data_IF_896463045833
#
_entry.id   IF_896463045833
#
_cell.length_a   1.000
_cell.length_b   1.000
_cell.length_c   1.000
_cell.angle_alpha   90.00
_cell.angle_beta   90.00
_cell.angle_gamma   90.00
#
_symmetry.space_group_name_H-M   'P 1'
#
loop_
_entity.id
_entity.type
_entity.pdbx_description
1 polymer ?
#
# COMPACT_ATOMS: atom_id res chain seq x y z
N UNK A 1 -10.42 -6.09 8.62
CA UNK A 1 -11.07 -7.29 9.75
C UNK A 1 -10.19 -8.11 10.24
N UNK A 2 -9.73 -8.36 11.63
CA UNK A 2 -9.15 -9.43 11.69
C UNK A 2 -10.18 -10.99 11.25
N UNK A 3 -9.58 -11.71 10.60
CA UNK A 3 -10.66 -13.14 10.97
C UNK A 3 -11.06 -13.56 12.16
N UNK A 4 -12.07 -13.62 12.64
CA UNK A 4 -12.25 -13.91 13.72
C UNK A 4 -13.00 -15.73 14.25
N UNK A 5 -12.98 -16.31 13.18
CA UNK A 5 -13.26 -17.50 13.17
C UNK A 5 -11.77 -18.77 13.23
N UNK A 6 -11.87 -19.44 13.97
CA UNK A 6 -10.79 -20.49 13.44
C UNK A 6 -10.90 -21.45 12.09
N UNK A 7 -9.91 -21.54 11.63
CA UNK A 7 -10.20 -22.95 10.34
C UNK A 7 -10.13 -24.26 10.83
N UNK A 8 -11.37 -24.74 10.62
CA UNK A 8 -11.30 -26.01 10.72
C UNK A 8 -9.99 -26.66 10.68
N UNK A 9 -9.71 -27.72 11.90
CA UNK A 9 -8.04 -28.44 12.23
C UNK A 9 -8.05 -29.59 10.86
N UNK A 10 -8.91 -29.83 9.86
CA UNK A 10 -8.68 -30.93 9.10
C UNK A 10 -7.52 -31.54 8.83
N UNK A 11 -7.12 -32.43 9.57
CA UNK A 11 -5.61 -32.73 9.33
C UNK A 11 -5.40 -34.52 8.22
N UNK A 12 -6.69 -35.11 8.01
CA UNK A 12 -7.09 -36.16 7.35
C UNK A 12 -6.72 -36.20 5.84
N UNK A 13 -5.76 -36.26 4.99
CA UNK A 13 -5.73 -36.12 4.26
C UNK A 13 -6.53 -36.37 2.97
N UNK A 14 -7.38 -37.18 2.81
CA UNK A 14 -8.61 -38.15 2.48
C UNK A 14 -7.59 -38.66 0.92
N UNK A 15 -8.35 -39.06 0.05
CA UNK A 15 -8.28 -39.69 -1.77
C UNK A 15 -9.45 -38.60 -2.31
N UNK A 16 -8.62 -38.26 -3.46
CA UNK A 16 -8.91 -37.38 -4.30
C UNK A 16 -10.72 -37.92 -5.11
N UNK A 17 -11.17 -37.33 -5.37
CA UNK A 17 -12.29 -38.23 -5.75
C UNK A 17 -12.13 -38.40 -7.09
N UNK A 18 -12.37 -39.40 -8.26
CA UNK A 18 -12.33 -39.55 -9.70
C UNK A 18 -12.66 -38.40 -10.82
N UNK A 19 -12.08 -38.10 -11.62
CA UNK A 19 -12.51 -36.95 -12.19
C UNK A 19 -14.21 -36.94 -12.85
N UNK A 20 -14.72 -37.91 -13.00
CA UNK A 20 -16.12 -38.46 -13.19
C UNK A 20 -16.98 -37.93 -12.30
N UNK A 21 -16.75 -37.49 -11.07
CA UNK A 21 -17.26 -37.36 -9.48
C UNK A 21 -16.99 -35.79 -9.48
N UNK A 22 -16.43 -35.17 -10.14
CA UNK A 22 -15.85 -34.23 -10.20
C UNK A 22 -16.86 -32.98 -10.65
N UNK A 23 -17.27 -33.75 -11.86
CA UNK A 23 -18.29 -33.59 -13.33
C UNK A 23 -19.17 -33.47 -12.55
N UNK A 24 -20.30 -34.86 -12.55
CA UNK A 24 -21.47 -35.55 -12.38
C UNK A 24 -22.00 -34.85 -10.90
N UNK A 25 -21.11 -35.16 -9.54
CA UNK A 25 -21.42 -34.92 -8.39
C UNK A 25 -21.60 -36.57 -7.77
N UNK A 26 -22.13 -36.85 -6.40
CA UNK A 26 -22.53 -37.84 -5.91
C UNK A 26 -23.95 -37.41 -6.42
N UNK A 27 -24.72 -39.08 -6.79
CA UNK A 27 -25.89 -39.75 -7.21
C UNK A 27 -26.87 -40.26 -5.66
N UNK A 28 -27.65 -39.66 -5.93
CA UNK A 28 -28.68 -40.07 -4.55
C UNK A 28 -28.56 -41.71 -4.36
N UNK A 29 -28.55 -42.03 -3.00
CA UNK A 29 -28.03 -42.90 -2.98
C UNK A 29 -26.58 -44.10 -2.66
N UNK A 30 -26.09 -43.00 -3.78
CA UNK A 30 -24.53 -43.61 -3.38
C UNK A 30 -23.73 -43.08 -1.73
N UNK A 31 -22.97 -44.30 -1.54
CA UNK A 31 -22.45 -44.11 -0.55
C UNK A 31 -21.45 -43.88 -0.40
N UNK A 32 -19.73 -42.36 -0.90
CA UNK A 32 -18.96 -42.28 -1.05
C UNK A 32 -18.37 -42.73 0.20
N UNK A 33 -16.75 -42.96 -0.10
CA UNK A 33 -16.04 -42.70 0.70
C UNK A 33 -15.77 -41.94 1.50
N UNK A 34 -15.54 -42.15 3.08
CA UNK A 34 -15.20 -41.04 3.67
C UNK A 34 -14.34 -40.07 3.44
N UNK A 35 -13.18 -41.00 3.08
CA UNK A 35 -11.86 -40.19 2.03
C UNK A 35 -11.99 -39.08 1.73
N UNK A 36 -13.23 -38.97 0.60
CA UNK A 36 -13.45 -38.01 -0.58
C UNK A 36 -13.68 -36.56 0.20
N UNK A 37 -14.49 -36.98 1.30
CA UNK A 37 -15.06 -35.82 2.01
C UNK A 37 -13.58 -35.46 3.10
N UNK A 38 -12.65 -35.65 3.27
CA UNK A 38 -11.34 -35.71 3.90
C UNK A 38 -10.70 -35.14 3.12
N UNK A 39 -10.50 -35.31 1.94
CA UNK A 39 -9.86 -34.81 0.75
C UNK A 39 -10.16 -33.21 0.57
N UNK A 40 -11.72 -33.51 0.27
CA UNK A 40 -12.45 -31.84 -0.05
C UNK A 40 -12.10 -31.26 1.28
N UNK A 41 -12.53 -31.18 2.26
CA UNK A 41 -12.51 -30.53 3.37
C UNK A 41 -10.97 -29.97 4.15
N UNK A 42 -10.10 -31.07 3.60
CA UNK A 42 -8.25 -30.47 3.93
C UNK A 42 -7.85 -29.44 2.75
N UNK A 43 -8.87 -29.74 1.33
CA UNK A 43 -8.43 -28.88 0.49
C UNK A 43 -8.87 -27.28 0.74
N UNK A 44 -10.25 -27.54 1.13
CA UNK A 44 -11.27 -26.12 1.58
C UNK A 44 -10.51 -25.28 2.47
N UNK A 45 -10.16 -26.43 3.36
CA UNK A 45 -9.49 -25.31 4.66
C UNK A 45 -7.66 -24.64 4.47
N UNK A 46 -7.61 -25.31 3.63
CA UNK A 46 -5.94 -24.59 3.22
C UNK A 46 -6.36 -23.26 2.12
N UNK A 47 -7.01 -23.66 1.66
CA UNK A 47 -7.33 -22.40 0.17
C UNK A 47 -7.88 -21.28 1.84
N UNK A 48 -8.86 -21.60 1.91
CA UNK A 48 -8.76 -20.31 3.30
C UNK A 48 -8.39 -20.28 3.83
N UNK A 49 -7.05 -20.51 4.67
CA UNK A 49 -5.76 -20.61 5.35
C UNK A 49 -5.12 -19.61 4.39
N UNK A 50 -5.04 -19.88 2.69
CA UNK A 50 -4.17 -18.73 1.88
C UNK A 50 -4.95 -17.94 1.59
N UNK A 51 -5.99 -17.83 1.88
CA UNK A 51 -6.86 -16.23 1.33
C UNK A 51 -7.04 -15.57 2.61
N UNK A 52 -6.70 -15.95 3.91
CA UNK A 52 -6.77 -15.18 5.24
C UNK A 52 -5.45 -14.70 4.84
N UNK A 53 -4.29 -15.20 4.64
CA UNK A 53 -2.94 -14.67 4.64
C UNK A 53 -2.78 -14.03 3.96
N UNK A 54 -3.27 -14.00 2.74
CA UNK A 54 -3.16 -12.80 1.60
C UNK A 54 -3.68 -11.54 1.59
N UNK A 55 -4.89 -11.60 2.29
CA UNK A 55 -5.68 -10.66 2.89
C UNK A 55 -5.13 -9.77 3.98
N UNK A 56 -4.72 -10.85 4.77
CA UNK A 56 -3.38 -9.99 6.01
C UNK A 56 -3.06 -9.14 5.22
N UNK A 57 -1.50 -9.83 4.41
CA UNK A 57 -0.51 -9.45 3.57
C UNK A 57 -0.90 -7.66 3.23
N UNK A 58 -1.64 -8.22 2.37
CA UNK A 58 -2.39 -7.08 1.54
C UNK A 58 -3.04 -5.67 2.35
N UNK A 59 -3.53 -6.15 3.57
CA UNK A 59 -3.87 -4.79 4.85
C UNK A 59 -2.75 -4.26 5.13
N UNK A 60 -1.66 -4.93 5.40
CA UNK A 60 -0.33 -4.02 5.85
C UNK A 60 0.22 -3.67 4.85
N UNK A 61 0.14 -4.46 3.36
CA UNK A 61 1.19 -3.50 2.49
C UNK A 61 0.16 -2.06 2.22
N UNK A 62 -1.02 -2.02 2.06
CA UNK A 62 -1.47 -0.77 2.12
C UNK A 62 -1.71 0.48 2.93
N UNK A 63 -1.17 -0.32 4.35
CA UNK A 63 -1.15 0.87 5.11
C UNK A 63 0.29 1.41 5.37
N UNK A 64 1.23 0.61 4.99
CA UNK A 64 2.92 0.80 4.52
C UNK A 64 2.33 1.83 3.25
N UNK A 65 1.37 1.98 2.50
CA UNK A 65 1.29 2.74 1.16
C UNK A 65 0.77 3.67 1.53
N UNK A 66 -0.20 3.93 2.85
CA UNK A 66 -0.27 5.24 3.21
C UNK A 66 0.61 6.09 4.13
N UNK A 67 1.19 5.77 4.68
CA UNK A 67 2.11 6.03 4.87
C UNK A 67 3.19 6.77 4.30
N UNK A 68 3.70 5.94 3.29
CA UNK A 68 4.69 6.73 2.47
C UNK A 68 3.68 8.06 1.53
N UNK A 69 2.58 7.07 1.71
CA UNK A 69 1.95 8.50 0.65
C UNK A 69 1.78 10.40 1.61
N UNK A 70 1.66 9.99 2.59
CA UNK A 70 1.93 11.18 3.92
C UNK A 70 2.86 12.01 3.64
N UNK A 71 4.07 10.50 3.89
CA UNK A 71 5.64 11.61 3.76
C UNK A 71 5.73 12.31 2.57
N UNK A 72 5.03 11.36 1.34
CA UNK A 72 5.91 12.23 0.01
C UNK A 72 5.01 13.72 0.05
N UNK A 73 3.58 13.78 0.30
CA UNK A 73 3.20 15.14 0.40
C UNK A 73 3.59 15.92 1.35
N UNK A 74 4.12 15.39 2.55
CA UNK A 74 4.78 16.25 3.93
C UNK A 74 6.38 17.18 3.00
N UNK A 75 7.19 16.21 2.19
CA UNK A 75 7.85 16.62 1.64
C UNK A 75 7.74 17.81 0.60
N UNK A 76 6.96 17.06 -0.20
CA UNK A 76 6.24 17.71 -1.58
C UNK A 76 6.04 19.45 -0.81
N UNK A 77 5.34 19.56 0.40
CA UNK A 77 5.34 21.02 1.11
C UNK A 77 6.55 21.33 1.58
N UNK A 78 7.77 20.67 2.31
CA UNK A 78 8.69 21.38 2.44
C UNK A 78 9.49 21.97 1.32
N UNK A 79 9.36 20.89 -0.02
CA UNK A 79 10.15 22.04 -1.00
C UNK A 79 9.27 22.48 -1.66
N UNK A 80 8.39 23.02 -1.41
CA UNK A 80 7.56 23.95 -2.08
C UNK A 80 7.49 25.44 -1.19
N UNK A 81 8.19 24.87 0.05
CA UNK A 81 8.70 26.44 1.37
C UNK A 81 9.81 26.68 0.66
N UNK A 82 10.39 25.67 0.75
CA UNK A 82 11.81 26.45 -0.02
C UNK A 82 12.13 26.82 -1.26
N UNK A 83 11.18 26.16 -1.83
CA UNK A 83 11.55 26.96 -3.86
C UNK A 83 10.59 28.34 -3.54
N UNK A 84 10.07 28.22 -2.35
CA UNK A 84 8.95 30.08 -2.44
C UNK A 84 10.07 30.77 -1.87
N UNK A 85 11.04 30.67 -0.83
CA UNK A 85 11.71 31.50 -0.63
C UNK A 85 13.11 31.49 -1.42
N UNK A 86 13.45 30.60 -2.10
CA UNK A 86 14.60 30.69 -2.86
C UNK A 86 14.72 31.67 -4.76
N UNK A 87 13.01 31.68 -4.29
CA UNK A 87 12.97 32.44 -6.19
C UNK A 87 12.64 34.04 -5.99
N UNK A 88 13.21 34.41 -5.07
CA UNK A 88 13.10 35.83 -4.74
C UNK A 88 14.23 36.33 -5.84
N UNK A 89 14.54 37.15 -6.98
CA UNK A 89 14.99 37.16 -8.16
C UNK A 89 16.01 38.53 -7.35
N UNK A 90 17.25 37.88 -7.61
CA UNK A 90 18.51 38.59 -7.36
C UNK A 90 18.05 39.90 -8.09
N UNK A 91 17.61 41.20 -7.49
CA UNK A 91 17.80 42.34 -7.99
C UNK A 91 18.62 43.56 -8.01
N UNK A 92 19.32 44.18 -8.98
CA UNK A 92 20.42 45.03 -8.98
C UNK A 92 19.77 46.05 -10.09
N UNK A 93 19.90 46.88 -9.24
CA UNK A 93 19.22 48.76 -9.16
C UNK A 93 21.07 49.44 -9.23
N UNK A 94 20.46 50.32 -9.90
CA UNK A 94 21.42 51.66 -10.14
C UNK A 94 20.89 52.98 -9.38
N UNK A 95 21.76 53.26 -8.42
CA UNK A 95 21.16 54.91 -7.78
C UNK A 95 22.08 55.63 -7.62
N UNK A 96 21.16 56.63 -7.18
CA UNK A 96 22.19 57.94 -6.73
C UNK A 96 22.28 58.54 -5.07
N UNK A 97 21.89 57.36 -4.21
CA UNK A 97 21.51 57.55 -2.95
C UNK A 97 21.57 55.92 -2.22
N UNK A 98 22.07 56.32 -1.07
CA UNK A 98 22.22 54.08 -0.28
C UNK A 98 20.35 54.18 0.12
N UNK A 99 19.72 53.42 0.23
CA UNK A 99 18.58 52.87 0.89
C UNK A 99 18.74 53.27 2.24
N UNK A 100 17.56 53.41 3.30
CA UNK A 100 17.81 53.69 4.59
C UNK A 100 16.99 52.04 4.99
N UNK A 101 16.82 51.10 4.09
CA UNK A 101 16.53 49.33 4.82
C UNK A 101 16.54 48.43 3.80
N UNK A 102 18.14 48.37 3.89
CA UNK A 102 18.75 46.84 2.85
C UNK A 102 17.36 45.83 2.64
N UNK A 103 17.17 45.47 1.39
CA UNK A 103 16.24 44.13 1.45
C UNK A 103 17.40 43.29 1.07
N UNK A 104 17.19 42.20 1.57
CA UNK A 104 17.92 40.60 1.06
C UNK A 104 17.76 40.11 -0.11
N UNK A 105 18.61 39.71 -0.98
CA UNK A 105 18.60 39.16 -2.02
C UNK A 105 18.02 40.77 -3.25
N UNK A 106 18.79 42.31 -2.72
CA UNK A 106 18.99 43.06 -3.77
C UNK A 106 20.46 43.40 -3.44
N UNK A 107 21.01 44.15 -4.47
CA UNK A 107 22.06 45.12 -4.75
C UNK A 107 22.33 46.14 -5.37
N UNK A 108 22.57 46.85 -4.89
CA UNK A 108 22.64 48.39 -5.31
C UNK A 108 24.19 48.75 -6.01
N UNK A 109 24.33 49.50 -7.09
CA UNK A 109 25.28 50.29 -7.83
C UNK A 109 25.09 51.29 -7.53
N UNK A 110 26.34 52.43 -7.07
CA UNK A 110 26.36 53.69 -7.18
C UNK A 110 26.56 54.65 -8.02
N UNK A 111 25.69 55.37 -9.11
CA UNK A 111 26.30 55.53 -10.47
C UNK A 111 27.22 57.10 -10.33
N UNK A 112 27.14 57.81 -9.14
CA UNK A 112 27.65 58.61 -9.03
C UNK A 112 28.82 58.82 -7.96
N UNK A 113 29.41 57.49 -8.17
CA UNK A 113 30.89 57.31 -8.05
C UNK A 113 32.36 57.65 -8.95
#
# INVERSE_FOLDING_TARGET
MPFNEQLPGWKATGTEPPASKKSNGFIPGEKPPADFFNWLFTRLSKVAEELQKNAAEKSETQAIRDLISKEIERLQGDMAAVRADHTKPLIIEVRTSDPVNPEIGRIWLRSDL
#
